data_IF_788411979426
#
_entry.id   IF_788411979426
#
_cell.length_a   1.000
_cell.length_b   1.000
_cell.length_c   1.000
_cell.angle_alpha   90.00
_cell.angle_beta   90.00
_cell.angle_gamma   90.00
#
_symmetry.space_group_name_H-M   'P 1'
#
loop_
_entity.id
_entity.type
_entity.pdbx_description
1 polymer ?
#
# COMPACT_ATOMS: atom_id res chain seq x y z
N UNK A 1 24.74 17.58 -17.36
CA UNK A 1 23.59 18.64 -16.52
C UNK A 1 22.91 19.19 -18.08
N UNK A 2 21.77 19.09 -18.09
CA UNK A 2 21.04 20.05 -19.21
C UNK A 2 21.03 21.48 -19.27
N UNK A 3 20.61 22.13 -20.02
CA UNK A 3 20.25 23.36 -20.17
C UNK A 3 19.43 23.87 -19.26
N UNK A 4 18.47 23.06 -18.17
CA UNK A 4 17.70 23.14 -17.37
C UNK A 4 18.30 23.01 -16.23
N UNK A 5 19.11 22.34 -16.23
CA UNK A 5 19.88 22.14 -14.72
C UNK A 5 19.45 20.31 -14.40
N UNK A 6 18.64 19.89 -15.24
CA UNK A 6 18.58 18.53 -14.61
C UNK A 6 20.01 17.25 -14.83
N UNK A 7 19.98 16.75 -14.03
CA UNK A 7 21.23 15.76 -13.93
C UNK A 7 20.37 14.41 -14.27
N UNK A 8 20.66 13.33 -15.20
CA UNK A 8 20.35 12.16 -15.14
C UNK A 8 21.92 11.26 -14.97
N UNK A 9 21.46 10.77 -14.60
CA UNK A 9 22.83 9.54 -14.21
C UNK A 9 22.27 8.32 -13.31
N UNK A 10 22.65 6.85 -13.83
CA UNK A 10 22.44 5.85 -13.25
C UNK A 10 22.82 5.43 -11.93
N UNK A 11 23.88 6.14 -11.48
CA UNK A 11 24.42 6.09 -10.07
C UNK A 11 25.28 7.49 -9.68
N UNK A 12 25.13 7.49 -8.13
CA UNK A 12 25.27 8.83 -7.95
C UNK A 12 26.15 8.93 -6.33
N UNK A 13 27.29 8.77 -6.87
CA UNK A 13 28.20 8.41 -5.62
C UNK A 13 28.69 9.82 -5.08
N UNK A 14 28.68 10.13 -4.20
CA UNK A 14 28.28 11.77 -3.36
C UNK A 14 28.76 11.40 -1.98
N UNK A 15 29.69 11.99 -1.46
CA UNK A 15 30.00 12.07 0.70
C UNK A 15 28.48 13.00 0.81
N UNK A 16 28.30 14.20 0.03
CA UNK A 16 27.15 14.98 0.71
C UNK A 16 26.36 15.07 -0.32
N UNK A 17 25.00 15.05 0.30
CA UNK A 17 23.36 15.37 -0.57
C UNK A 17 23.05 16.98 0.49
N UNK A 18 23.37 18.22 -0.41
CA UNK A 18 22.81 19.50 0.03
C UNK A 18 21.66 20.08 -0.70
N UNK A 19 20.45 20.07 -0.33
CA UNK A 19 19.26 20.55 -1.04
C UNK A 19 19.38 22.08 -1.36
N UNK A 20 19.58 22.79 -1.80
CA UNK A 20 19.19 24.10 -2.40
C UNK A 20 17.62 25.03 -2.19
N UNK A 21 17.74 25.70 -1.19
CA UNK A 21 16.05 26.30 -0.71
C UNK A 21 15.06 25.48 0.27
N UNK A 22 14.06 25.53 -0.53
CA UNK A 22 12.99 24.48 0.57
C UNK A 22 11.73 24.27 0.36
N UNK A 23 11.96 23.63 -1.33
CA UNK A 23 10.60 23.31 -2.09
C UNK A 23 10.41 21.92 -1.89
N UNK A 24 11.34 21.16 -1.73
CA UNK A 24 11.69 19.38 -1.47
C UNK A 24 11.59 19.32 -0.22
N UNK A 25 12.39 20.29 0.59
CA UNK A 25 12.66 19.81 2.06
C UNK A 25 12.11 21.12 2.72
N UNK A 26 11.72 20.69 4.34
CA UNK A 26 10.88 21.67 5.23
C UNK A 26 11.01 21.06 6.92
N UNK A 27 10.15 21.92 7.86
CA UNK A 27 9.69 21.63 8.71
C UNK A 27 8.31 21.99 8.85
N UNK A 28 7.87 21.02 10.13
CA UNK A 28 6.61 21.30 10.33
C UNK A 28 6.27 20.86 11.81
N UNK A 29 5.68 21.90 12.24
CA UNK A 29 4.73 21.55 13.63
C UNK A 29 3.48 21.34 13.97
N UNK A 30 3.34 19.90 14.75
CA UNK A 30 1.76 19.76 14.86
C UNK A 30 1.73 20.63 16.39
N UNK A 31 0.88 21.40 16.88
CA UNK A 31 0.71 22.28 18.20
C UNK A 31 -0.44 20.86 18.83
N UNK A 32 -0.10 21.20 20.05
CA UNK A 32 -0.79 20.20 21.32
C UNK A 32 -2.04 20.06 21.15
N UNK A 33 -2.91 18.99 21.16
CA UNK A 33 -3.96 18.73 20.75
C UNK A 33 -4.68 18.66 19.83
N UNK A 34 -3.82 19.07 18.61
CA UNK A 34 -3.63 18.52 17.08
C UNK A 34 -3.38 17.01 16.95
N UNK A 35 -3.65 16.14 15.57
CA UNK A 35 -3.25 15.14 15.52
C UNK A 35 -3.26 15.34 14.08
N UNK A 36 -3.21 16.60 12.94
CA UNK A 36 -3.12 16.60 12.16
C UNK A 36 -1.94 17.90 11.26
N UNK A 37 -1.39 17.81 10.42
CA UNK A 37 -0.90 18.80 9.72
C UNK A 37 -0.70 18.93 8.28
N UNK A 38 -1.48 19.84 7.33
CA UNK A 38 -1.36 20.28 6.38
C UNK A 38 -0.23 20.55 5.69
N UNK A 39 1.04 20.25 4.92
CA UNK A 39 1.69 21.25 4.41
C UNK A 39 1.97 21.58 2.98
N UNK A 40 1.79 23.00 2.71
CA UNK A 40 1.18 23.35 1.72
C UNK A 40 2.60 23.45 0.32
N UNK A 41 2.90 22.65 -0.28
CA UNK A 41 4.38 22.82 -1.29
C UNK A 41 3.72 22.15 -1.94
N UNK A 42 4.16 22.76 -4.14
CA UNK A 42 3.99 22.96 -5.17
C UNK A 42 4.96 21.55 -5.42
N UNK A 43 5.87 21.16 -4.86
CA UNK A 43 6.63 19.91 -5.24
C UNK A 43 6.34 18.37 -5.13
N UNK A 44 5.16 18.16 -4.29
CA UNK A 44 4.45 17.13 -4.19
C UNK A 44 3.98 16.75 -5.84
N UNK A 45 4.10 15.80 -6.47
CA UNK A 45 3.34 14.82 -7.59
C UNK A 45 2.97 13.71 -6.86
N UNK A 46 2.37 13.03 -8.32
CA UNK A 46 1.30 11.59 -7.88
C UNK A 46 2.77 10.50 -7.30
N UNK A 47 4.23 10.72 -7.97
CA UNK A 47 4.85 9.69 -7.75
C UNK A 47 5.63 9.96 -6.77
N UNK A 48 5.57 11.28 -6.10
CA UNK A 48 6.38 11.53 -4.74
C UNK A 48 6.24 10.95 -3.83
N UNK A 49 7.44 10.58 -3.15
CA UNK A 49 8.07 10.25 -1.91
C UNK A 49 8.33 10.92 -0.75
N UNK A 50 7.34 11.11 0.07
CA UNK A 50 7.72 11.78 1.31
C UNK A 50 7.82 11.27 2.72
N UNK A 51 9.17 11.35 2.82
CA UNK A 51 9.43 11.37 4.46
C UNK A 51 9.65 12.55 5.12
N UNK A 52 9.12 11.85 6.75
CA UNK A 52 9.01 12.39 7.63
C UNK A 52 9.81 11.68 9.23
N UNK A 53 10.25 12.90 9.77
CA UNK A 53 11.66 12.93 11.08
C UNK A 53 11.12 13.70 11.96
N UNK A 54 10.27 12.78 12.58
CA UNK A 54 9.93 13.81 13.70
C UNK A 54 10.75 13.89 15.28
N UNK A 55 11.09 14.90 15.46
CA UNK A 55 12.57 15.55 16.11
C UNK A 55 12.12 15.49 17.74
N UNK A 56 10.76 15.30 17.84
CA UNK A 56 10.29 15.12 19.53
C UNK A 56 9.45 13.65 19.74
N UNK A 57 9.09 13.06 20.81
CA UNK A 57 8.77 11.78 20.92
C UNK A 57 7.23 12.42 21.11
N UNK A 58 6.49 11.48 20.11
CA UNK A 58 5.17 11.63 19.84
C UNK A 58 4.59 10.67 20.89
N UNK A 59 5.11 9.88 21.75
CA UNK A 59 4.35 8.82 23.14
C UNK A 59 3.73 8.20 22.58
N UNK A 60 4.14 7.39 21.60
CA UNK A 60 4.15 5.79 21.50
C UNK A 60 3.25 5.84 20.21
N UNK A 61 2.71 6.93 19.55
CA UNK A 61 1.29 7.15 18.41
C UNK A 61 2.39 6.80 17.17
N UNK A 62 1.37 6.14 16.81
CA UNK A 62 1.36 5.63 15.06
C UNK A 62 1.58 6.91 13.97
N UNK A 63 1.88 7.11 12.98
CA UNK A 63 1.73 8.71 11.86
C UNK A 63 2.03 7.63 10.40
N UNK A 64 0.91 8.33 9.52
CA UNK A 64 1.30 8.07 8.28
C UNK A 64 1.03 9.54 7.27
N UNK A 65 1.46 9.56 5.93
CA UNK A 65 0.65 10.48 5.02
C UNK A 65 -0.69 9.86 4.41
N UNK A 66 -1.53 11.03 5.18
CA UNK A 66 -2.99 11.00 5.33
C UNK A 66 -3.68 11.07 3.73
N UNK A 67 -3.34 12.15 3.12
CA UNK A 67 -3.25 12.30 2.10
C UNK A 67 -1.79 13.35 0.98
N UNK A 68 -1.91 13.38 -0.14
CA UNK A 68 -1.29 14.23 -0.88
C UNK A 68 -2.35 14.78 -1.97
N UNK A 69 -2.11 15.98 -2.49
CA UNK A 69 -2.16 16.78 -3.47
C UNK A 69 -1.35 17.49 -4.74
N UNK A 70 -1.43 16.85 -5.83
CA UNK A 70 -0.29 17.29 -6.54
C UNK A 70 -0.67 18.74 -6.62
N UNK A 71 1.09 19.23 -6.47
CA UNK A 71 1.37 20.85 -6.91
C UNK A 71 0.39 21.58 -5.36
N UNK A 72 0.46 20.94 -4.54
CA UNK A 72 -0.50 21.58 -3.74
C UNK A 72 -0.03 21.32 -1.73
N UNK A 73 0.01 19.77 -1.78
CA UNK A 73 0.02 19.82 -0.84
C UNK A 73 -0.04 18.32 -0.11
N UNK A 74 0.61 18.16 0.77
CA UNK A 74 0.33 16.70 1.89
C UNK A 74 -0.08 16.85 3.05
N UNK A 75 -0.73 15.90 3.90
CA UNK A 75 -1.11 15.73 5.04
C UNK A 75 -0.61 14.76 5.86
N UNK A 76 0.34 15.60 7.08
CA UNK A 76 0.88 14.38 8.07
C UNK A 76 -0.58 14.27 9.02
N UNK A 77 -0.66 12.92 9.76
CA UNK A 77 -1.36 12.52 10.44
C UNK A 77 -0.61 11.74 11.99
N UNK A 78 -1.36 11.50 12.67
CA UNK A 78 -0.98 11.01 13.98
C UNK A 78 -2.07 10.01 14.39
N UNK A 79 -2.07 8.98 14.38
CA UNK A 79 -3.09 8.53 15.34
C UNK A 79 -4.20 8.77 16.36
N UNK A 80 -3.38 9.67 16.86
CA UNK A 80 -4.38 10.76 18.03
C UNK A 80 -3.62 12.15 18.33
N UNK A 81 -4.40 12.98 18.84
CA UNK A 81 -4.05 14.02 19.60
C UNK A 81 -3.01 14.11 20.15
N UNK A 82 -2.12 15.05 19.89
CA UNK A 82 -0.72 15.41 20.77
C UNK A 82 -1.15 16.31 21.77
N UNK A 83 -0.37 15.62 23.13
CA UNK A 83 -0.27 16.37 24.40
C UNK A 83 1.02 17.69 24.66
N UNK A 84 1.58 17.69 23.60
CA UNK A 84 2.50 18.82 23.38
C UNK A 84 2.83 19.04 21.70
N UNK A 85 3.66 20.25 21.60
CA UNK A 85 3.63 20.82 19.97
C UNK A 85 5.07 19.61 19.51
N UNK A 86 4.84 19.09 18.69
CA UNK A 86 5.57 18.05 17.87
C UNK A 86 6.18 18.81 16.69
N UNK A 87 7.57 18.99 16.65
CA UNK A 87 8.30 19.63 15.24
C UNK A 87 8.77 18.12 14.67
N UNK A 88 8.67 18.21 13.12
CA UNK A 88 9.37 17.15 12.32
C UNK A 88 9.78 17.88 11.56
N UNK A 89 10.74 17.09 10.29
CA UNK A 89 11.81 17.79 9.26
C UNK A 89 11.03 16.66 8.09
N UNK A 90 10.88 16.89 7.04
CA UNK A 90 10.14 16.53 5.77
C UNK A 90 11.28 17.07 4.63
N UNK A 91 11.28 15.93 3.82
CA UNK A 91 11.66 16.37 1.94
C UNK A 91 10.77 14.93 1.48
N UNK A 92 10.99 15.57 0.16
CA UNK A 92 10.26 14.82 -1.37
C UNK A 92 11.12 14.30 -2.00
N UNK A 93 11.54 13.32 -2.19
CA UNK A 93 11.52 12.37 -3.18
C UNK A 93 10.69 12.41 -4.52
N UNK A 94 11.02 12.72 -5.56
CA UNK A 94 10.15 12.29 -7.07
C UNK A 94 10.81 11.03 -7.64
N UNK A 95 9.95 10.19 -8.29
CA UNK A 95 10.07 9.08 -9.01
C UNK A 95 9.22 8.90 -10.14
N UNK A 96 10.05 8.37 -11.21
CA UNK A 96 9.18 7.63 -12.21
C UNK A 96 8.44 6.53 -12.02
N UNK A 97 8.65 5.96 -10.68
CA UNK A 97 7.85 4.34 -9.82
C UNK A 97 6.31 5.21 -9.49
N UNK A 98 5.31 4.81 -10.77
CA UNK A 98 3.76 5.19 -10.52
C UNK A 98 3.28 4.79 -9.74
N UNK A 99 3.91 3.72 -8.89
CA UNK A 99 3.10 2.33 -7.75
C UNK A 99 2.34 1.67 -8.03
N UNK A 100 2.47 1.56 -9.44
CA UNK A 100 1.37 0.17 -9.94
C UNK A 100 1.89 -1.33 -9.52
N UNK A 101 3.12 -1.06 -9.30
CA UNK A 101 3.58 -2.52 -8.79
C UNK A 101 3.71 -2.54 -7.31
N UNK A 102 2.95 -2.64 -6.53
CA UNK A 102 2.65 -3.22 -5.54
C UNK A 102 2.95 -4.35 -5.04
N UNK A 103 4.12 -4.33 -3.73
CA UNK A 103 4.33 -5.85 -3.15
C UNK A 103 3.17 -6.06 -2.37
N UNK A 104 2.41 -7.17 -2.29
CA UNK A 104 1.37 -7.99 -1.14
C UNK A 104 2.45 -8.86 -0.37
N UNK A 105 2.02 -8.61 0.73
CA UNK A 105 2.15 -9.52 1.84
C UNK A 105 1.68 -10.94 1.80
N UNK A 106 0.76 -11.38 1.26
CA UNK A 106 0.33 -12.74 1.02
C UNK A 106 -0.22 -12.74 -0.45
N UNK A 107 -0.57 -13.54 -1.20
CA UNK A 107 -1.29 -13.76 -2.42
C UNK A 107 -2.87 -12.87 -2.45
N UNK A 108 -2.86 -12.09 -3.31
CA UNK A 108 -4.04 -11.26 -2.67
C UNK A 108 -5.34 -12.68 -3.29
N UNK A 109 -6.33 -12.06 -2.38
CA UNK A 109 -7.62 -13.05 -2.95
C UNK A 109 -7.97 -13.72 -4.07
N UNK A 110 -7.51 -15.21 -4.42
CA UNK A 110 -8.27 -15.33 -5.83
C UNK A 110 -9.59 -14.86 -6.28
N UNK A 111 -9.93 -14.22 -7.18
CA UNK A 111 -11.41 -13.65 -7.60
C UNK A 111 -12.09 -15.33 -7.78
N UNK A 112 -13.31 -14.94 -6.50
CA UNK A 112 -13.74 -16.42 -6.71
C UNK A 112 -14.04 -16.85 -8.55
N UNK A 113 -13.74 -18.58 -8.37
CA UNK A 113 -14.02 -18.72 -10.07
C UNK A 113 -15.29 -18.49 -10.20
N UNK A 114 -15.10 -18.09 -11.36
CA UNK A 114 -16.85 -17.81 -12.14
C UNK A 114 -17.65 -18.61 -12.28
N UNK A 115 -18.62 -18.88 -12.08
CA UNK A 115 -20.11 -19.82 -11.55
C UNK A 115 -19.46 -20.69 -13.15
N UNK A 116 -19.81 -22.08 -12.71
CA UNK A 116 -19.72 -23.14 -13.62
C UNK A 116 -20.70 -22.38 -14.66
N UNK A 117 -20.64 -22.81 -15.82
CA UNK A 117 -21.25 -22.22 -16.79
C UNK A 117 -22.42 -23.43 -16.45
N UNK A 118 -23.79 -23.03 -16.98
CA UNK A 118 -24.83 -23.67 -16.74
C UNK A 118 -24.83 -24.73 -18.12
N UNK A 119 -24.74 -26.40 -17.52
CA UNK A 119 -24.56 -27.59 -18.57
C UNK A 119 -25.55 -27.56 -19.19
N UNK A 120 -25.44 -27.57 -20.72
CA UNK A 120 -26.74 -27.83 -21.46
C UNK A 120 -26.90 -29.11 -20.92
N UNK A 121 -28.27 -29.03 -20.75
CA UNK A 121 -29.31 -30.17 -20.54
C UNK A 121 -28.97 -30.94 -21.85
N UNK A 122 -28.66 -32.36 -21.80
CA UNK A 122 -28.25 -33.34 -22.32
C UNK A 122 -29.68 -33.93 -22.40
N UNK A 123 -30.61 -33.60 -23.92
CA UNK A 123 -32.18 -33.80 -23.44
C UNK A 123 -31.98 -35.47 -24.24
N UNK A 124 -32.80 -35.90 -22.82
CA UNK A 124 -32.75 -37.21 -22.49
C UNK A 124 -32.70 -38.45 -23.73
N UNK A 125 -31.62 -39.30 -23.60
CA UNK A 125 -32.12 -40.76 -24.56
C UNK A 125 -32.11 -41.71 -23.42
N UNK A 126 -33.58 -41.84 -23.35
CA UNK A 126 -33.95 -43.11 -22.32
C UNK A 126 -33.05 -44.47 -23.06
N UNK A 127 -32.50 -45.20 -22.57
CA UNK A 127 -33.13 -47.04 -22.76
C UNK A 127 -32.46 -48.26 -21.65
N UNK A 128 -33.79 -47.95 -20.77
CA UNK A 128 -34.32 -49.40 -19.99
C UNK A 128 -33.26 -50.08 -19.34
N UNK A 129 -33.72 -51.05 -18.20
CA UNK A 129 -33.01 -51.70 -17.16
C UNK A 129 -32.92 -52.89 -16.97
N UNK A 130 -31.56 -52.99 -16.28
CA UNK A 130 -31.24 -54.52 -15.81
C UNK A 130 -30.74 -54.58 -14.66
N UNK A 131 -31.71 -55.03 -13.82
CA UNK A 131 -31.94 -56.29 -12.51
C UNK A 131 -30.45 -56.45 -11.99
N UNK A 132 -30.49 -55.70 -10.78
CA UNK A 132 -29.99 -56.50 -9.41
C UNK A 132 -29.84 -57.96 -9.33
N UNK A 133 -28.87 -58.09 -8.64
CA UNK A 133 -28.97 -58.97 -7.73
C UNK A 133 -27.97 -59.22 -6.71
N UNK A 134 -28.30 -58.40 -5.02
CA UNK A 134 -28.02 -59.27 -3.97
C UNK A 134 -26.61 -59.06 -3.60
N UNK A 135 -26.41 -58.33 -1.92
CA UNK A 135 -25.52 -58.34 -0.88
C UNK A 135 -24.77 -59.92 -0.52
N UNK A 136 -23.69 -59.77 -0.23
CA UNK A 136 -23.48 -60.08 1.26
C UNK A 136 -21.91 -59.30 1.95
N UNK A 137 -22.19 -58.27 2.99
CA UNK A 137 -21.61 -58.68 4.29
C UNK A 137 -19.99 -58.56 4.07
N UNK A 138 -18.89 -58.57 4.48
CA UNK A 138 -17.78 -58.86 5.22
C UNK A 138 -17.13 -57.80 5.73
N UNK A 139 -17.57 -57.03 7.25
CA UNK A 139 -16.82 -57.65 8.81
C UNK A 139 -15.05 -57.46 8.12
N UNK A 140 -13.87 -56.67 9.37
CA UNK A 140 -14.12 -56.44 9.89
C UNK A 140 -13.10 -54.76 10.94
N UNK A 141 -13.84 -54.19 11.86
CA UNK A 141 -12.42 -53.80 12.71
C UNK A 141 -12.72 -54.58 13.65
N UNK A 142 -11.40 -54.47 13.94
CA UNK A 142 -10.68 -54.19 16.03
C UNK A 142 -9.05 -54.62 16.09
N UNK A 143 -8.48 -53.78 16.51
CA UNK A 143 -7.18 -53.91 17.29
C UNK A 143 -7.25 -52.76 18.16
N UNK A 144 -6.98 -53.00 19.58
CA UNK A 144 -6.53 -51.92 20.12
C UNK A 144 -5.24 -51.59 20.29
#
# INVERSE_FOLDING_TARGET
MDEEGKLTVTELEVESIKVAGDKTVGRGRIVAGDSAITINTAAVTANSKVFVSFLNEIQGRSWYISEKTEGQHFTVKISANLVGDVDFDWWIVDTDDTGADIQYSSQPPTPPAPDPEPIPDVAGTSTDPIIEPESPTSTASTTP
#
